data_IF_880542831638
#
_entry.id   IF_880542831638
#
_cell.length_a   1.000
_cell.length_b   1.000
_cell.length_c   1.000
_cell.angle_alpha   90.00
_cell.angle_beta   90.00
_cell.angle_gamma   90.00
#
_symmetry.space_group_name_H-M   'P 1'
#
loop_
_entity.id
_entity.type
_entity.pdbx_description
1 polymer ?
#
# COMPACT_ATOMS: atom_id res chain seq x y z
N UNK A 1 -4.79 -16.01 -8.03
CA UNK A 1 -4.03 -15.45 -6.65
C UNK A 1 -4.62 -16.00 -5.24
N UNK A 2 -3.79 -15.46 -4.31
CA UNK A 2 -4.05 -16.26 -2.81
C UNK A 2 -3.64 -15.01 -2.22
N UNK A 3 -4.64 -14.00 -1.34
CA UNK A 3 -4.49 -13.01 -0.57
C UNK A 3 -3.18 -13.26 0.41
N UNK A 4 -1.93 -12.59 0.31
CA UNK A 4 -0.67 -12.97 1.19
C UNK A 4 -0.61 -11.29 1.89
N UNK A 5 0.94 -11.14 1.93
CA UNK A 5 1.01 -10.12 2.61
C UNK A 5 2.75 -9.25 1.66
N UNK A 6 2.86 -9.84 1.19
CA UNK A 6 4.22 -9.90 0.33
C UNK A 6 4.09 -8.53 -0.95
N UNK A 7 4.77 -7.93 -1.51
CA UNK A 7 4.71 -6.56 -1.84
C UNK A 7 5.21 -7.25 -3.15
N UNK A 8 4.30 -7.49 -4.21
CA UNK A 8 4.75 -7.85 -5.84
C UNK A 8 4.27 -6.33 -6.43
N UNK A 9 4.42 -6.79 -7.58
CA UNK A 9 3.74 -5.60 -8.63
C UNK A 9 2.43 -6.43 -9.44
N UNK A 10 1.59 -5.59 -9.88
CA UNK A 10 0.31 -5.90 -10.20
C UNK A 10 0.56 -7.57 -11.72
N UNK A 11 -0.40 -7.93 -11.49
CA UNK A 11 -0.06 -9.25 -12.52
C UNK A 11 -0.97 -9.06 -13.51
N UNK A 12 -1.17 -9.81 -14.42
CA UNK A 12 -2.34 -10.43 -15.47
C UNK A 12 -2.91 -11.32 -15.52
N UNK A 13 -4.05 -12.14 -15.87
CA UNK A 13 -4.36 -13.34 -15.90
C UNK A 13 -5.51 -12.72 -17.45
N UNK A 14 -5.20 -13.96 -18.89
CA UNK A 14 -5.36 -13.84 -19.98
C UNK A 14 -6.44 -15.04 -20.13
N UNK A 15 -7.45 -14.81 -20.43
CA UNK A 15 -8.61 -15.50 -20.76
C UNK A 15 -9.00 -16.18 -21.81
N UNK A 16 -8.41 -17.15 -22.56
CA UNK A 16 -8.82 -16.94 -24.10
C UNK A 16 -10.22 -18.10 -24.60
N UNK A 17 -11.05 -17.68 -24.94
CA UNK A 17 -12.00 -18.57 -25.65
C UNK A 17 -11.55 -19.08 -26.98
N UNK A 18 -11.59 -20.61 -26.53
CA UNK A 18 -10.53 -21.74 -27.96
C UNK A 18 -12.22 -22.50 -28.89
N UNK A 19 -11.75 -22.31 -30.08
CA UNK A 19 -12.90 -22.78 -31.33
C UNK A 19 -13.52 -24.32 -30.95
N UNK A 20 -14.80 -24.17 -30.51
CA UNK A 20 -15.07 -26.10 -30.39
C UNK A 20 -16.44 -25.64 -31.46
N UNK A 21 -17.39 -26.88 -31.01
CA UNK A 21 -18.52 -27.19 -31.96
C UNK A 21 -19.87 -26.27 -30.96
N UNK A 22 -20.87 -26.20 -31.61
CA UNK A 22 -22.57 -25.82 -31.02
C UNK A 22 -22.08 -24.48 -30.74
N UNK A 23 -21.22 -23.83 -30.74
CA UNK A 23 -21.30 -22.41 -30.41
C UNK A 23 -20.54 -21.12 -31.89
N UNK A 24 -20.68 -20.15 -31.71
CA UNK A 24 -19.59 -19.38 -32.14
C UNK A 24 -18.85 -18.41 -31.19
N UNK A 25 -17.34 -18.17 -31.44
CA UNK A 25 -16.83 -17.01 -30.52
C UNK A 25 -17.17 -15.54 -31.13
N UNK A 26 -17.64 -14.57 -30.31
CA UNK A 26 -17.97 -13.64 -30.36
C UNK A 26 -16.48 -12.39 -30.51
N UNK A 27 -15.71 -12.59 -29.29
CA UNK A 27 -14.52 -11.95 -28.80
C UNK A 27 -13.15 -12.85 -29.35
N UNK A 28 -12.65 -12.61 -30.35
CA UNK A 28 -11.55 -13.40 -31.20
C UNK A 28 -10.39 -12.92 -30.16
N UNK A 29 -10.18 -12.20 -29.80
CA UNK A 29 -8.69 -11.80 -28.31
C UNK A 29 -9.00 -12.38 -27.53
N UNK A 30 -7.92 -12.73 -26.37
CA UNK A 30 -8.41 -12.63 -24.67
C UNK A 30 -8.50 -11.59 -24.03
N UNK A 31 -9.75 -11.84 -23.40
CA UNK A 31 -9.57 -10.80 -22.01
C UNK A 31 -8.46 -10.88 -21.38
N UNK A 32 -8.53 -10.03 -20.70
CA UNK A 32 -7.81 -9.93 -19.72
C UNK A 32 -8.24 -9.25 -18.05
N UNK A 33 -7.68 -9.92 -17.37
CA UNK A 33 -8.01 -9.15 -15.88
C UNK A 33 -6.32 -9.14 -14.76
N UNK A 34 -6.87 -7.76 -14.41
CA UNK A 34 -5.40 -7.18 -13.42
C UNK A 34 -5.81 -7.93 -12.18
N UNK A 35 -4.65 -8.45 -11.53
CA UNK A 35 -4.77 -8.86 -10.17
C UNK A 35 -3.44 -7.40 -9.55
N UNK A 36 -4.29 -6.53 -8.58
CA UNK A 36 -3.44 -5.58 -8.01
C UNK A 36 -3.10 -5.65 -6.90
N UNK A 37 -1.58 -5.63 -6.69
CA UNK A 37 -0.76 -5.67 -5.24
C UNK A 37 -1.50 -4.80 -4.25
N UNK A 38 -1.97 -4.99 -3.12
CA UNK A 38 -2.68 -4.32 -2.13
C UNK A 38 -1.49 -4.30 -0.67
N UNK A 39 -0.70 -4.76 -0.74
CA UNK A 39 0.52 -5.13 0.37
C UNK A 39 1.65 -4.01 0.84
N UNK A 40 1.46 -3.28 0.14
CA UNK A 40 1.75 -1.24 -0.02
C UNK A 40 2.04 -0.98 1.48
N UNK A 41 3.54 -0.73 2.26
CA UNK A 41 3.85 0.02 3.62
C UNK A 41 2.69 1.30 3.48
N UNK A 42 1.97 1.51 4.99
CA UNK A 42 1.49 2.82 5.00
C UNK A 42 2.62 3.32 6.37
N UNK A 43 2.45 4.49 6.45
CA UNK A 43 3.11 5.39 6.98
C UNK A 43 1.91 6.68 8.50
N UNK A 44 1.34 6.28 9.15
CA UNK A 44 1.32 7.52 9.99
C UNK A 44 1.94 8.28 10.88
N UNK A 45 1.34 9.55 11.02
CA UNK A 45 2.36 9.77 12.23
C UNK A 45 1.11 10.44 13.16
N UNK A 46 1.50 10.54 14.59
CA UNK A 46 0.87 10.73 15.65
C UNK A 46 1.95 11.61 16.33
N UNK A 47 1.28 12.65 17.59
CA UNK A 47 1.89 13.39 18.59
C UNK A 47 1.37 13.51 20.04
N UNK A 48 2.27 12.70 20.99
CA UNK A 48 1.84 12.77 22.10
C UNK A 48 2.64 13.51 23.23
N UNK A 49 2.44 14.38 24.22
CA UNK A 49 1.10 14.61 23.87
C UNK A 49 0.72 15.72 23.35
N UNK A 50 -0.43 16.65 23.21
CA UNK A 50 -0.54 17.76 22.08
C UNK A 50 -0.01 18.70 22.38
N UNK A 51 0.36 19.25 23.66
CA UNK A 51 0.84 20.26 24.41
C UNK A 51 1.74 20.11 25.09
N UNK A 52 2.87 20.80 25.69
CA UNK A 52 3.72 20.95 26.68
C UNK A 52 4.01 22.52 27.05
N UNK A 53 3.98 23.32 28.60
CA UNK A 53 4.53 24.01 28.63
C UNK A 53 5.71 24.61 28.35
N UNK A 54 6.36 25.67 28.32
CA UNK A 54 7.56 26.10 27.63
C UNK A 54 8.34 25.67 29.10
N UNK A 55 9.83 25.71 29.05
CA UNK A 55 10.83 25.11 29.99
C UNK A 55 9.69 24.34 30.75
N UNK A 56 8.60 23.48 30.72
CA UNK A 56 8.47 22.30 31.12
C UNK A 56 9.42 20.81 30.96
N UNK A 57 9.10 19.38 32.18
CA UNK A 57 9.87 18.70 32.20
C UNK A 57 9.36 17.84 30.68
N UNK A 58 7.73 17.70 30.34
CA UNK A 58 7.73 16.43 29.28
C UNK A 58 7.86 17.31 28.15
N UNK A 59 8.83 16.19 27.12
CA UNK A 59 8.98 17.19 25.74
C UNK A 59 7.43 16.38 24.82
N UNK A 60 7.33 17.30 23.47
CA UNK A 60 6.06 16.40 22.64
C UNK A 60 7.17 14.99 21.92
N UNK A 61 6.61 13.81 22.27
CA UNK A 61 6.56 12.80 21.07
C UNK A 61 6.00 12.67 19.90
N UNK A 62 6.51 12.26 19.12
CA UNK A 62 6.40 12.18 17.71
C UNK A 62 6.65 11.02 17.35
N UNK A 63 5.53 10.19 17.17
CA UNK A 63 5.45 8.53 16.74
C UNK A 63 5.27 8.33 15.25
N UNK A 64 5.77 7.96 14.37
CA UNK A 64 5.13 7.18 13.02
C UNK A 64 5.45 6.09 13.28
N UNK A 65 4.14 5.60 12.47
CA UNK A 65 3.40 4.25 12.56
C UNK A 65 3.12 3.40 12.03
N UNK A 66 4.16 2.66 11.18
CA UNK A 66 4.52 1.51 9.58
C UNK A 66 3.30 0.47 9.33
N UNK A 67 2.27 0.60 9.05
CA UNK A 67 1.65 -0.71 8.69
C UNK A 67 1.66 -0.90 7.46
N UNK A 68 1.10 -2.17 7.08
CA UNK A 68 1.33 -3.33 5.71
C UNK A 68 2.89 -4.02 5.86
N UNK A 69 3.76 -4.26 4.72
CA UNK A 69 4.04 -5.07 4.63
C UNK A 69 5.84 -4.16 5.39
N UNK A 70 6.62 -5.11 6.39
CA UNK A 70 7.71 -4.39 6.91
C UNK A 70 9.18 -5.01 6.68
N UNK A 71 9.06 -5.98 5.63
CA UNK A 71 10.09 -6.77 5.54
C UNK A 71 10.86 -5.60 4.42
N UNK A 72 10.75 -5.19 3.99
CA UNK A 72 12.09 -4.48 3.33
C UNK A 72 12.03 -2.80 4.01
N UNK A 73 12.97 -2.33 4.31
CA UNK A 73 13.92 -1.21 4.29
C UNK A 73 13.06 0.38 4.16
N UNK A 74 12.24 0.99 4.41
CA UNK A 74 11.72 2.28 4.17
C UNK A 74 12.21 3.49 4.48
N UNK A 75 12.39 4.82 3.47
CA UNK A 75 12.94 5.79 4.48
C UNK A 75 11.71 6.94 4.25
N UNK A 76 11.50 7.73 5.18
CA UNK A 76 10.29 8.39 5.82
C UNK A 76 11.29 9.72 6.15
N UNK A 77 10.61 10.13 4.85
CA UNK A 77 11.64 12.05 4.71
C UNK A 77 10.16 12.46 5.66
N UNK A 78 11.22 13.55 6.53
CA UNK A 78 10.13 14.60 7.48
C UNK A 78 10.94 15.68 7.30
N UNK A 79 9.95 16.72 7.48
CA UNK A 79 10.51 18.41 7.78
C UNK A 79 9.71 18.52 9.32
N UNK A 80 10.86 19.81 10.05
CA UNK A 80 10.47 20.24 11.17
C UNK A 80 10.03 21.72 10.63
N UNK A 81 8.54 22.39 11.36
CA UNK A 81 8.52 23.93 11.30
C UNK A 81 7.81 24.30 12.36
N UNK A 82 7.81 25.97 12.90
CA UNK A 82 6.70 26.19 13.94
C UNK A 82 7.62 27.57 14.61
N UNK A 83 6.75 27.97 15.33
CA UNK A 83 7.49 29.35 16.07
C UNK A 83 7.60 29.37 17.54
N UNK A 84 7.93 27.79 17.88
CA UNK A 84 8.62 27.38 19.06
C UNK A 84 9.44 28.52 19.58
#
# INVERSE_FOLDING_TARGET
>A
PTADTNVENDETVILTLVSGTGYTIGTTSGVTGTITNDDLPSITLGVSPSSVTEDGTPNLIYTFTRTGSTTNTLDVNYTIGGTA
#
